data_IF_941243090756
#
_entry.id   IF_941243090756
#
_cell.length_a   1.000
_cell.length_b   1.000
_cell.length_c   1.000
_cell.angle_alpha   90.00
_cell.angle_beta   90.00
_cell.angle_gamma   90.00
#
_symmetry.space_group_name_H-M   'P 1'
#
loop_
_entity.id
_entity.type
_entity.pdbx_description
1 polymer ?
#
# COMPACT_ATOMS: atom_id res chain seq x y z
N UNK A 1 -38.82 3.68 10.89
CA UNK A 1 -39.05 4.00 9.60
C UNK A 1 -37.93 3.10 8.68
N UNK A 2 -38.10 1.76 8.42
CA UNK A 2 -36.88 1.12 7.96
C UNK A 2 -37.06 1.75 5.81
N UNK A 3 -35.70 2.01 6.05
CA UNK A 3 -35.46 2.33 4.62
C UNK A 3 -35.34 1.11 3.97
N UNK A 4 -35.66 1.77 2.52
CA UNK A 4 -36.43 0.26 1.27
C UNK A 4 -35.21 -0.16 1.05
N UNK A 5 -35.15 -2.09 1.14
CA UNK A 5 -34.05 -2.87 0.80
C UNK A 5 -34.14 -2.77 -0.94
N UNK A 6 -32.69 -1.93 -1.30
CA UNK A 6 -32.98 -2.07 -2.58
C UNK A 6 -32.37 -3.67 -3.36
N UNK A 7 -33.56 -3.40 -4.53
CA UNK A 7 -33.28 -5.10 -5.20
C UNK A 7 -31.64 -4.94 -5.70
N UNK A 8 -31.27 -6.40 -5.45
CA UNK A 8 -30.09 -6.30 -6.22
C UNK A 8 -29.94 -6.18 -7.76
N UNK A 9 -28.66 -5.39 -8.35
CA UNK A 9 -28.74 -4.68 -9.65
C UNK A 9 -28.76 -6.08 -10.17
N UNK A 10 -28.57 -6.46 -11.35
CA UNK A 10 -28.01 -7.31 -12.64
C UNK A 10 -26.50 -7.27 -12.54
N UNK A 11 -25.92 -6.09 -12.15
CA UNK A 11 -24.17 -6.20 -11.87
C UNK A 11 -24.19 -7.05 -10.87
N UNK A 12 -24.53 -6.59 -9.43
CA UNK A 12 -24.85 -7.19 -8.20
C UNK A 12 -24.27 -8.69 -7.87
N UNK A 13 -25.53 -8.83 -8.91
CA UNK A 13 -26.08 -10.36 -8.92
C UNK A 13 -24.68 -11.38 -9.41
N UNK A 14 -24.14 -10.69 -10.53
CA UNK A 14 -22.92 -11.15 -11.21
C UNK A 14 -21.41 -11.17 -10.64
N UNK A 15 -21.69 -9.95 -9.36
CA UNK A 15 -20.60 -10.10 -8.80
C UNK A 15 -20.91 -10.69 -7.49
N UNK A 16 -21.59 -11.13 -6.92
CA UNK A 16 -22.08 -12.47 -5.74
C UNK A 16 -21.17 -13.52 -6.40
N UNK A 17 -21.37 -13.92 -7.82
CA UNK A 17 -20.88 -15.04 -8.45
C UNK A 17 -19.31 -15.26 -8.23
N UNK A 18 -18.55 -14.06 -8.41
CA UNK A 18 -17.08 -13.69 -8.80
C UNK A 18 -16.61 -13.50 -7.13
N UNK A 19 -17.15 -12.74 -6.27
CA UNK A 19 -16.72 -12.18 -5.47
C UNK A 19 -16.38 -13.35 -4.50
N UNK A 20 -15.38 -13.92 -3.56
CA UNK A 20 -15.76 -14.76 -2.41
C UNK A 20 -16.74 -14.09 -1.13
N UNK A 21 -17.40 -15.24 -0.65
CA UNK A 21 -18.27 -14.89 0.39
C UNK A 21 -18.01 -14.74 1.75
N UNK A 22 -16.52 -14.89 2.06
CA UNK A 22 -16.26 -14.52 3.22
C UNK A 22 -14.70 -13.74 3.65
N UNK A 23 -15.38 -12.93 4.27
CA UNK A 23 -14.17 -11.57 5.14
C UNK A 23 -13.17 -12.30 4.83
N UNK A 24 -12.20 -11.63 5.14
CA UNK A 24 -11.03 -12.48 5.52
C UNK A 24 -10.51 -12.27 6.63
N UNK A 25 -10.29 -13.26 7.91
CA UNK A 25 -10.12 -12.95 9.03
C UNK A 25 -9.63 -11.88 9.87
N UNK A 26 -10.12 -11.34 11.22
CA UNK A 26 -9.52 -9.99 11.60
C UNK A 26 -9.30 -10.13 13.17
N UNK A 27 -8.51 -10.25 13.70
CA UNK A 27 -7.65 -10.31 14.70
C UNK A 27 -7.42 -9.42 16.06
N UNK A 28 -7.66 -8.07 15.11
CA UNK A 28 -7.44 -6.67 15.67
C UNK A 28 -5.82 -6.39 15.36
N UNK A 29 -5.37 -7.11 14.12
CA UNK A 29 -3.95 -6.77 13.94
C UNK A 29 -3.72 -5.29 13.23
N UNK A 30 -3.24 -4.40 13.33
CA UNK A 30 -3.24 -3.12 12.76
C UNK A 30 -2.94 -3.30 11.32
N UNK A 31 -1.68 -3.60 11.38
CA UNK A 31 -1.20 -3.55 9.55
C UNK A 31 -2.50 -4.35 8.71
N UNK A 32 -3.08 -5.22 9.12
CA UNK A 32 -4.15 -6.05 8.53
C UNK A 32 -4.95 -5.33 7.82
N UNK A 33 -5.67 -4.34 8.98
CA UNK A 33 -7.17 -3.18 8.70
C UNK A 33 -6.93 -3.47 7.52
N UNK A 34 -6.21 -2.47 6.70
CA UNK A 34 -6.20 -1.72 5.14
C UNK A 34 -6.61 -2.67 4.33
N UNK A 35 -6.02 -4.29 4.35
CA UNK A 35 -6.89 -5.10 3.61
C UNK A 35 -8.04 -5.72 4.20
N UNK A 36 -8.31 -5.80 5.26
CA UNK A 36 -9.65 -5.97 5.82
C UNK A 36 -11.02 -5.10 5.60
N UNK A 37 -10.42 -3.57 5.69
CA UNK A 37 -11.63 -2.69 5.50
C UNK A 37 -12.20 -2.52 3.91
N UNK A 38 -10.63 -2.45 3.04
CA UNK A 38 -11.16 -2.46 1.68
C UNK A 38 -11.83 -3.39 0.92
N UNK A 39 -11.67 -4.72 1.74
CA UNK A 39 -12.21 -5.74 0.65
C UNK A 39 -13.89 -5.84 1.90
N UNK A 40 -14.13 -5.35 2.93
CA UNK A 40 -15.34 -4.73 3.51
C UNK A 40 -15.99 -4.10 2.48
N UNK A 41 -15.64 -3.05 2.53
CA UNK A 41 -16.21 -1.34 1.65
C UNK A 41 -16.13 -2.01 0.12
N UNK A 42 -15.50 -2.82 -0.60
CA UNK A 42 -15.67 -3.01 -2.02
C UNK A 42 -16.63 -4.17 -2.72
N UNK A 43 -16.21 -5.12 -1.36
CA UNK A 43 -17.03 -6.41 -1.34
C UNK A 43 -18.80 -6.01 -1.68
N UNK A 44 -19.05 -4.93 0.13
CA UNK A 44 -20.30 -4.88 0.44
C UNK A 44 -21.03 -4.27 -1.29
N UNK A 45 -20.37 -2.98 -1.48
CA UNK A 45 -20.52 -1.89 -2.77
C UNK A 45 -20.61 -2.71 -3.87
N UNK A 46 -19.58 -3.73 -4.21
CA UNK A 46 -20.06 -4.65 -5.80
C UNK A 46 -21.31 -5.50 -5.55
N UNK A 47 -21.29 -6.31 -4.33
CA UNK A 47 -22.31 -7.38 -4.20
C UNK A 47 -23.89 -6.63 -3.81
N UNK A 48 -23.77 -5.39 -3.92
CA UNK A 48 -25.21 -4.77 -3.32
C UNK A 48 -25.40 -5.41 -1.85
N UNK A 49 -24.79 -5.93 -0.76
CA UNK A 49 -25.12 -6.32 0.25
C UNK A 49 -25.59 -5.70 1.62
N UNK A 50 -26.72 -6.62 1.91
CA UNK A 50 -27.81 -5.74 2.70
C UNK A 50 -26.77 -5.55 4.46
N UNK A 51 -27.57 -4.65 5.18
CA UNK A 51 -27.10 -4.41 6.66
C UNK A 51 -27.09 -6.01 7.50
N UNK A 52 -27.73 -6.87 7.24
CA UNK A 52 -27.99 -8.06 7.69
C UNK A 52 -26.89 -9.26 7.22
N UNK A 53 -26.86 -9.28 6.03
CA UNK A 53 -25.45 -9.83 5.19
C UNK A 53 -24.07 -9.57 5.79
N UNK A 54 -24.00 -8.43 5.73
CA UNK A 54 -22.83 -7.41 6.62
C UNK A 54 -22.16 -7.95 8.00
N UNK A 55 -23.66 -7.99 8.66
CA UNK A 55 -23.86 -8.63 10.27
C UNK A 55 -22.86 -10.01 10.16
N UNK A 56 -23.48 -10.93 9.45
CA UNK A 56 -23.53 -12.35 9.60
C UNK A 56 -22.01 -12.35 9.51
N UNK A 57 -21.45 -11.38 8.27
CA UNK A 57 -19.90 -11.99 7.54
C UNK A 57 -19.01 -11.32 8.99
N UNK A 58 -19.29 -9.97 9.00
CA UNK A 58 -18.51 -9.38 10.24
C UNK A 58 -18.10 -10.30 11.52
N UNK A 59 -19.54 -11.09 12.22
CA UNK A 59 -19.80 -12.15 12.93
C UNK A 59 -18.59 -13.21 12.76
N UNK A 60 -18.94 -14.42 11.34
CA UNK A 60 -18.18 -14.51 11.14
C UNK A 60 -16.29 -14.70 11.13
N UNK A 61 -15.74 -13.38 10.58
CA UNK A 61 -14.55 -13.28 10.40
C UNK A 61 -14.09 -12.36 11.22
N UNK A 62 -14.72 -11.85 12.30
CA UNK A 62 -13.77 -11.09 13.49
C UNK A 62 -13.01 -11.65 14.52
N UNK A 63 -12.44 -12.28 15.32
CA UNK A 63 -11.94 -12.89 15.91
C UNK A 63 -10.77 -12.13 16.78
N UNK A 64 -10.92 -12.72 18.65
CA UNK A 64 -9.80 -12.35 19.43
C UNK A 64 -10.28 -10.50 19.63
N UNK A 65 -8.90 -9.75 20.09
CA UNK A 65 -9.53 -8.67 20.07
C UNK A 65 -10.17 -7.96 19.77
N UNK A 66 -10.39 -8.42 18.25
CA UNK A 66 -11.09 -7.27 17.80
C UNK A 66 -12.94 -7.66 17.61
N UNK A 67 -13.19 -8.97 17.86
CA UNK A 67 -14.18 -9.23 18.26
C UNK A 67 -14.89 -8.91 19.32
N UNK A 68 -14.15 -8.82 20.64
CA UNK A 68 -14.76 -8.51 21.96
C UNK A 68 -14.69 -7.14 22.14
N UNK A 69 -13.98 -6.42 21.18
CA UNK A 69 -14.16 -4.85 21.17
C UNK A 69 -15.43 -4.62 20.47
N UNK A 70 -15.90 -5.40 20.26
CA UNK A 70 -17.56 -4.64 19.04
C UNK A 70 -18.68 -6.25 19.65
N UNK A 71 -18.28 -7.20 20.68
CA UNK A 71 -19.30 -8.09 20.84
C UNK A 71 -20.56 -7.90 20.93
N UNK A 72 -21.04 -6.87 21.72
CA UNK A 72 -22.51 -6.74 22.43
C UNK A 72 -23.12 -5.83 20.92
N UNK A 73 -22.62 -5.44 19.81
CA UNK A 73 -23.16 -4.92 18.66
C UNK A 73 -23.43 -6.06 17.12
N UNK A 74 -23.12 -7.19 17.84
CA UNK A 74 -22.64 -8.14 16.30
C UNK A 74 -24.24 -9.07 15.95
N UNK A 75 -25.08 -8.93 16.95
CA UNK A 75 -26.35 -9.52 16.96
C UNK A 75 -27.59 -8.68 16.42
N UNK A 76 -27.14 -7.49 15.88
CA UNK A 76 -27.95 -6.17 15.51
C UNK A 76 -27.57 -5.59 14.18
N UNK A 77 -28.00 -6.00 13.26
CA UNK A 77 -27.81 -5.54 11.64
C UNK A 77 -27.46 -3.97 11.44
N UNK A 78 -28.15 -2.96 12.34
CA UNK A 78 -28.28 -2.03 12.21
C UNK A 78 -27.06 -1.17 12.85
N UNK A 79 -26.65 -1.83 13.58
CA UNK A 79 -24.97 -1.51 14.00
C UNK A 79 -23.66 -1.92 13.27
N UNK A 80 -23.72 -2.27 12.36
CA UNK A 80 -22.75 -2.84 11.21
C UNK A 80 -22.40 -1.11 11.11
N UNK A 81 -22.49 -0.06 11.04
CA UNK A 81 -21.29 0.92 10.66
C UNK A 81 -20.73 1.42 11.75
N UNK A 82 -21.54 1.33 12.80
CA UNK A 82 -20.99 1.40 14.27
C UNK A 82 -19.83 0.44 14.86
N UNK A 83 -20.13 -0.86 14.57
CA UNK A 83 -18.89 -2.22 14.13
C UNK A 83 -17.59 -1.36 13.61
N UNK A 84 -17.84 -1.48 12.61
CA UNK A 84 -16.75 -0.83 11.20
C UNK A 84 -16.35 0.75 11.38
N UNK A 85 -17.00 1.80 12.35
CA UNK A 85 -16.20 2.80 13.02
C UNK A 85 -15.30 2.72 14.09
N UNK A 86 -15.81 1.77 14.60
CA UNK A 86 -15.14 1.31 16.28
C UNK A 86 -13.65 0.53 16.15
N UNK A 87 -14.07 -0.31 14.74
CA UNK A 87 -12.39 -1.10 14.55
C UNK A 87 -11.94 0.30 13.86
N UNK A 88 -12.13 0.69 13.07
CA UNK A 88 -11.15 2.04 12.65
C UNK A 88 -10.58 2.68 13.55
N UNK A 89 -11.47 3.44 14.59
CA UNK A 89 -10.86 4.04 15.54
C UNK A 89 -9.69 3.24 16.22
N UNK A 90 -10.02 1.80 16.42
CA UNK A 90 -8.88 0.81 17.53
C UNK A 90 -7.77 1.03 16.25
N UNK A 91 -7.74 0.38 15.04
CA UNK A 91 -7.10 -0.39 14.11
C UNK A 91 -6.40 0.26 13.02
N UNK A 92 -7.17 0.99 12.49
CA UNK A 92 -7.16 1.88 11.34
C UNK A 92 -6.43 3.09 11.24
N UNK A 93 -5.82 3.18 12.46
CA UNK A 93 -4.98 4.83 12.60
C UNK A 93 -3.43 4.45 12.03
N UNK A 94 -3.43 5.59 11.36
CA UNK A 94 -2.01 5.14 10.05
C UNK A 94 -1.02 4.88 11.30
N UNK A 95 -0.46 5.91 12.03
CA UNK A 95 0.34 5.53 13.07
C UNK A 95 0.25 4.47 13.92
N UNK A 96 -0.68 3.72 13.96
CA UNK A 96 -0.65 1.97 14.41
C UNK A 96 -0.33 1.14 13.73
N UNK A 97 -0.49 1.25 12.53
CA UNK A 97 -0.41 0.72 11.26
C UNK A 97 0.95 0.80 10.97
N UNK A 98 1.97 1.83 11.38
CA UNK A 98 3.11 1.69 11.23
C UNK A 98 4.12 1.31 11.85
N UNK A 99 3.57 1.45 13.23
CA UNK A 99 4.37 1.23 14.51
C UNK A 99 4.09 -0.77 14.48
N UNK A 100 3.07 -1.18 14.07
CA UNK A 100 2.82 -2.65 14.34
C UNK A 100 4.13 -3.19 13.09
N UNK A 101 4.11 -2.20 11.84
CA UNK A 101 4.70 -3.01 10.65
C UNK A 101 6.60 -2.90 11.28
N UNK A 102 6.89 -1.81 11.63
CA UNK A 102 7.97 -1.66 12.40
C UNK A 102 8.36 -3.02 13.35
N UNK A 103 7.50 -2.91 14.42
CA UNK A 103 8.02 -3.79 15.57
C UNK A 103 8.04 -4.90 14.69
N UNK A 104 7.02 -5.85 13.74
CA UNK A 104 6.95 -7.06 12.81
C UNK A 104 8.85 -7.03 12.55
N UNK A 105 9.35 -5.83 11.43
CA UNK A 105 10.53 -6.27 11.09
C UNK A 105 11.51 -6.24 11.70
N UNK A 106 11.75 -5.35 13.33
CA UNK A 106 12.57 -5.62 14.36
C UNK A 106 12.43 -6.60 14.99
N UNK A 107 11.47 -7.53 15.26
CA UNK A 107 11.29 -8.94 15.38
C UNK A 107 11.32 -9.84 14.98
N UNK A 108 12.33 -9.85 13.31
CA UNK A 108 13.06 -11.03 12.50
C UNK A 108 14.34 -10.57 13.02
N UNK A 109 14.71 -12.27 13.05
CA UNK A 109 16.05 -12.04 13.77
C UNK A 109 16.97 -11.88 12.27
N UNK A 110 18.46 -11.71 12.76
CA UNK A 110 19.72 -11.25 12.09
C UNK A 110 19.59 -12.95 11.21
N UNK A 111 19.29 -12.72 9.95
CA UNK A 111 19.72 -13.94 8.80
C UNK A 111 21.51 -14.14 9.19
N UNK A 112 21.33 -15.60 9.39
CA UNK A 112 22.74 -16.52 10.03
C UNK A 112 23.54 -16.68 8.37
N UNK A 113 24.44 -16.33 8.13
CA UNK A 113 25.32 -16.34 7.25
C UNK A 113 25.41 -17.51 6.01
N UNK A 114 24.93 -18.73 6.77
CA UNK A 114 25.08 -19.84 6.06
C UNK A 114 23.97 -20.18 5.46
N UNK A 115 22.84 -19.23 5.66
CA UNK A 115 21.34 -19.70 5.46
C UNK A 115 20.93 -18.89 4.73
N UNK A 116 21.26 -18.56 3.43
CA UNK A 116 20.60 -18.15 2.55
C UNK A 116 19.43 -17.42 2.29
N UNK A 117 18.20 -18.34 2.92
CA UNK A 117 16.67 -18.29 2.34
C UNK A 117 16.78 -17.16 3.51
N UNK A 118 17.02 -17.40 5.06
CA UNK A 118 16.69 -16.10 6.06
C UNK A 118 17.38 -15.08 5.62
N UNK A 119 18.38 -15.02 4.68
CA UNK A 119 18.33 -13.55 4.11
C UNK A 119 17.67 -13.08 3.02
N UNK A 120 17.40 -13.54 2.09
CA UNK A 120 15.88 -13.71 0.88
C UNK A 120 14.55 -13.35 2.12
N UNK A 121 14.46 -13.62 3.00
CA UNK A 121 13.12 -13.48 3.49
C UNK A 121 13.27 -12.65 4.23
N UNK A 122 14.54 -12.12 5.14
CA UNK A 122 14.68 -10.53 5.39
C UNK A 122 14.23 -9.38 4.56
N UNK A 123 15.25 -10.01 3.23
CA UNK A 123 15.06 -8.67 2.26
C UNK A 123 13.58 -8.61 1.37
N UNK A 124 12.82 -9.47 1.99
CA UNK A 124 11.54 -9.44 1.03
C UNK A 124 10.65 -8.49 1.99
N UNK A 125 10.84 -8.87 3.78
CA UNK A 125 9.91 -8.52 4.84
C UNK A 125 10.63 -6.64 4.65
N UNK A 126 11.99 -6.35 4.28
CA UNK A 126 12.13 -4.92 4.23
C UNK A 126 11.43 -4.57 3.01
N UNK A 127 11.44 -5.23 2.26
CA UNK A 127 10.75 -4.53 0.69
C UNK A 127 9.02 -4.19 0.80
N UNK A 128 8.20 -5.43 1.85
CA UNK A 128 7.13 -5.03 2.09
C UNK A 128 6.89 -4.10 2.93
N UNK A 129 7.74 -3.66 4.05
CA UNK A 129 7.74 -2.77 4.56
C UNK A 129 7.84 -1.56 3.83
N UNK A 130 9.13 -1.14 2.88
CA UNK A 130 8.63 0.01 1.72
C UNK A 130 7.59 -0.15 0.82
N UNK A 131 7.05 -1.12 0.48
CA UNK A 131 5.79 -1.04 -0.10
C UNK A 131 4.58 -0.21 0.43
N UNK A 132 4.41 -0.82 1.64
CA UNK A 132 3.54 -0.45 2.80
C UNK A 132 3.46 0.62 2.96
N UNK A 133 4.78 1.31 3.21
CA UNK A 133 4.56 2.43 3.50
C UNK A 133 4.60 3.72 2.82
N UNK A 134 5.61 3.51 1.64
CA UNK A 134 5.03 4.23 0.39
C UNK A 134 3.25 4.23 -0.52
N UNK A 135 3.01 2.86 0.13
CA UNK A 135 1.27 2.99 -0.36
C UNK A 135 0.42 3.73 0.68
N UNK A 136 0.79 4.17 1.89
CA UNK A 136 0.51 4.77 2.54
C UNK A 136 0.61 6.14 2.94
N UNK A 137 1.05 6.80 1.82
CA UNK A 137 1.65 8.31 1.84
C UNK A 137 2.48 8.40 3.49
N UNK A 138 3.11 7.41 3.68
CA UNK A 138 3.94 7.85 5.23
C UNK A 138 5.32 7.70 4.93
N UNK A 139 6.28 7.97 3.55
CA UNK A 139 7.15 7.77 3.17
C UNK A 139 8.45 8.53 4.36
N UNK A 140 7.81 9.84 5.08
CA UNK A 140 8.96 9.85 6.10
C UNK A 140 9.46 9.07 7.13
N UNK A 141 9.05 8.02 6.92
CA UNK A 141 9.49 6.42 7.72
C UNK A 141 10.86 6.22 7.65
N UNK A 142 10.35 6.02 5.95
CA UNK A 142 11.62 5.40 4.93
C UNK A 142 12.99 6.32 5.16
N UNK A 143 13.06 7.52 5.74
CA UNK A 143 14.17 8.60 5.85
C UNK A 143 14.82 8.30 7.12
N UNK A 144 14.45 7.66 8.07
CA UNK A 144 14.67 7.44 9.68
C UNK A 144 16.36 7.19 9.29
N UNK A 145 17.29 7.54 9.26
CA UNK A 145 18.24 6.95 9.85
C UNK A 145 18.82 6.21 10.70
N UNK A 146 18.13 5.71 12.02
CA UNK A 146 17.86 5.01 13.01
C UNK A 146 17.96 3.10 12.43
N UNK A 147 16.43 3.66 11.96
CA UNK A 147 15.54 2.50 11.33
C UNK A 147 16.11 1.50 10.08
N UNK A 148 16.94 2.35 9.48
CA UNK A 148 18.20 2.04 8.52
C UNK A 148 19.25 0.98 8.97
N UNK A 149 20.05 1.87 9.94
CA UNK A 149 21.18 1.38 10.80
C UNK A 149 20.65 0.20 11.63
N UNK A 150 19.40 0.55 11.98
CA UNK A 150 18.94 -1.15 13.06
C UNK A 150 19.08 -2.34 11.61
N UNK A 151 18.59 -1.87 10.65
CA UNK A 151 18.01 -2.78 9.35
C UNK A 151 19.69 -3.65 8.62
N UNK A 152 20.75 -2.58 8.47
CA UNK A 152 21.47 -3.13 8.54
C UNK A 152 22.69 -3.52 9.53
N UNK A 153 22.46 -3.85 10.88
CA UNK A 153 23.51 -4.40 11.80
C UNK A 153 22.79 -5.57 11.98
N UNK A 154 21.32 -6.11 11.21
CA UNK A 154 20.78 -7.62 11.20
C UNK A 154 21.35 -8.04 10.27
N UNK A 155 22.35 -7.50 9.45
CA UNK A 155 22.68 -8.15 8.13
C UNK A 155 24.40 -9.27 8.75
N UNK A 156 24.34 -9.84 7.96
CA UNK A 156 25.56 -11.44 8.01
C UNK A 156 26.64 -9.98 7.84
N UNK A 157 27.96 -10.50 8.38
CA UNK A 157 28.77 -9.51 8.42
C UNK A 157 29.34 -9.14 6.87
N UNK A 158 29.79 -10.45 6.03
CA UNK A 158 30.06 -10.55 4.28
C UNK A 158 29.11 -9.45 3.72
N UNK A 159 28.05 -9.16 4.33
CA UNK A 159 26.65 -8.49 3.38
C UNK A 159 27.12 -6.47 3.61
N UNK A 160 27.06 -6.84 5.14
CA UNK A 160 27.54 -5.59 6.16
C UNK A 160 28.60 -4.87 5.43
N UNK A 161 29.69 -5.49 5.30
CA UNK A 161 30.74 -4.70 4.53
C UNK A 161 30.68 -4.30 2.97
N UNK A 162 29.87 -5.06 2.72
CA UNK A 162 29.24 -5.02 1.13
C UNK A 162 28.64 -3.49 1.01
N UNK A 163 27.47 -3.55 2.38
CA UNK A 163 27.08 -2.09 2.34
C UNK A 163 27.65 -0.88 2.50
N UNK A 164 28.82 -0.82 3.85
CA UNK A 164 29.56 0.51 3.96
C UNK A 164 30.68 0.41 2.59
N UNK A 165 30.92 -0.67 2.00
CA UNK A 165 31.91 -0.13 0.60
C UNK A 165 30.97 0.40 -0.45
N UNK A 166 29.41 0.46 -0.38
CA UNK A 166 29.00 0.31 -1.27
C UNK A 166 28.44 2.23 -1.58
N UNK A 167 29.03 2.88 -2.86
CA UNK A 167 28.61 4.63 -2.85
C UNK A 167 27.17 4.52 -2.93
N UNK A 168 26.06 3.70 -2.60
CA UNK A 168 24.66 4.19 -1.95
C UNK A 168 24.47 3.80 -0.83
N UNK A 169 25.60 3.30 0.00
CA UNK A 169 25.37 3.40 1.45
C UNK A 169 25.82 5.34 2.10
N UNK A 170 25.90 6.01 1.53
CA UNK A 170 25.86 7.51 1.83
C UNK A 170 24.86 8.13 0.69
N UNK A 171 23.41 7.79 1.22
CA UNK A 171 22.21 8.56 0.76
C UNK A 171 21.60 8.80 1.77
N UNK A 172 21.86 9.36 2.65
CA UNK A 172 20.98 10.54 3.83
C UNK A 172 21.47 11.72 3.34
N UNK A 173 20.49 12.38 2.92
CA UNK A 173 20.26 13.90 2.28
C UNK A 173 20.68 14.30 1.12
N UNK A 174 19.96 14.01 -0.33
CA UNK A 174 19.52 15.39 -0.78
C UNK A 174 18.00 14.78 -1.33
N UNK A 175 17.06 15.60 -1.24
CA UNK A 175 15.72 15.51 -1.64
C UNK A 175 16.49 16.79 -2.81
N UNK A 176 17.09 16.49 -3.75
CA UNK A 176 16.99 16.98 -5.27
C UNK A 176 15.54 17.21 -5.77
N UNK A 177 14.71 18.04 -5.98
CA UNK A 177 13.65 18.01 -6.40
C UNK A 177 14.75 18.45 -8.50
N UNK A 178 14.24 17.83 -9.26
CA UNK A 178 15.37 18.32 -10.47
C UNK A 178 14.99 19.68 -10.69
N UNK A 179 15.34 20.54 -11.07
CA UNK A 179 14.87 22.05 -12.02
C UNK A 179 14.61 21.35 -13.47
N UNK A 180 13.86 21.72 -13.79
CA UNK A 180 12.71 21.34 -15.20
C UNK A 180 14.18 21.54 -15.90
N UNK A 181 14.86 21.36 -17.17
CA UNK A 181 15.57 21.50 -18.30
C UNK A 181 14.37 22.18 -19.13
N UNK A 182 14.71 23.47 -19.68
CA UNK A 182 13.96 23.95 -20.68
C UNK A 182 14.09 23.53 -22.04
N UNK A 183 13.43 22.95 -22.88
CA UNK A 183 13.95 22.32 -24.66
C UNK A 183 14.40 23.73 -24.82
N UNK A 184 16.04 22.73 -25.52
CA UNK A 184 16.55 24.15 -26.58
C UNK A 184 15.71 23.54 -28.16
N UNK A 185 15.37 23.99 -28.61
CA UNK A 185 14.18 24.18 -30.01
C UNK A 185 15.81 24.80 -30.78
N UNK A 186 16.16 23.98 -31.86
CA UNK A 186 17.32 24.15 -32.89
C UNK A 186 16.45 25.03 -33.94
N UNK A 187 16.83 26.28 -33.99
CA UNK A 187 16.79 27.09 -35.08
C UNK A 187 17.97 26.58 -36.53
N UNK A 188 17.86 25.97 -37.48
CA UNK A 188 18.55 25.81 -38.22
C UNK A 188 19.23 27.35 -38.76
N UNK A 189 20.87 27.52 -39.32
CA UNK A 189 21.22 27.92 -39.51
C UNK A 189 20.74 28.82 -40.94
N UNK A 190 20.66 29.74 -41.27
CA UNK A 190 19.75 30.16 -42.70
C UNK A 190 21.66 30.33 -44.09
N UNK A 191 20.81 29.95 -44.78
CA UNK A 191 21.67 29.86 -46.52
C UNK A 191 22.34 31.20 -46.67
N UNK A 192 23.38 31.72 -46.95
CA UNK A 192 23.93 32.79 -47.78
C UNK A 192 23.38 32.68 -49.43
N UNK A 193 22.54 33.19 -49.54
CA UNK A 193 22.88 34.11 -50.96
C UNK A 193 24.07 33.54 -52.25
N UNK A 194 24.18 33.93 -53.55
CA UNK A 194 22.95 34.34 -53.96
C UNK A 194 23.63 33.93 -55.96
N UNK A 195 22.42 33.57 -56.85
CA UNK A 195 23.05 33.67 -57.70
C UNK A 195 21.90 33.36 -58.81
N UNK A 196 20.57 34.29 -59.64
CA UNK A 196 19.96 33.80 -60.41
C UNK A 196 20.19 34.29 -61.88
N UNK A 197 19.50 34.08 -62.60
CA UNK A 197 18.47 33.85 -63.32
C UNK A 197 18.39 33.05 -65.22
N UNK A 198 16.81 32.73 -65.36
CA UNK A 198 16.03 33.09 -66.55
C UNK A 198 15.59 31.77 -67.16
N UNK A 199 14.55 32.08 -66.94
CA UNK A 199 13.91 31.47 -68.87
C UNK A 199 13.59 30.34 -68.81
N UNK A 200 12.51 28.78 -69.08
CA UNK A 200 11.58 29.20 -70.32
C UNK A 200 10.06 28.50 -69.56
N UNK A 201 9.08 29.01 -69.99
CA UNK A 201 7.93 28.55 -70.75
C UNK A 201 8.12 27.45 -70.82
N UNK A 202 6.81 26.67 -70.53
CA UNK A 202 5.72 26.73 -71.62
C UNK A 202 4.34 26.01 -70.78
N UNK A 203 3.07 26.38 -71.06
CA UNK A 203 1.88 26.16 -71.38
C UNK A 203 1.16 24.51 -71.16
#
# INVERSE_FOLDING_TARGET
>A
MAAPERNPTTNHIAARQVWPKKLPTFTGIPREWPKFYNYFVESTKACGLSPAENAARLDECLKGPAREAVEGWLDTPTSVPLVIKTLQRLYGRPSLVVKDLLEKIRRIAPPRPEHLDELITFGLAIQHLCNHLSNAELKHYLVNPELLEEMVEKLPATRKLEWQVSPRGYITQTYTRKPNRPQRTSKSPSQLDLLQPKKEQTR
#
